data_IF_096668355665
#
_entry.id   IF_096668355665
#
_cell.length_a   1.000
_cell.length_b   1.000
_cell.length_c   1.000
_cell.angle_alpha   90.00
_cell.angle_beta   90.00
_cell.angle_gamma   90.00
#
_symmetry.space_group_name_H-M   'P 1'
#
loop_
_entity.id
_entity.type
_entity.pdbx_description
1 polymer ?
#
# COMPACT_ATOMS: atom_id res chain seq x y z
N UNK A 1 -84.98 -32.93 -80.88
CA UNK A 1 -83.59 -33.06 -81.29
C UNK A 1 -83.06 -32.94 -79.95
N UNK A 2 -82.05 -34.12 -80.06
CA UNK A 2 -80.73 -34.36 -79.07
C UNK A 2 -81.67 -34.66 -77.58
N UNK A 3 -82.48 -36.34 -77.41
CA UNK A 3 -82.10 -37.16 -76.43
C UNK A 3 -80.42 -37.33 -75.68
N UNK A 4 -80.68 -37.57 -74.46
CA UNK A 4 -80.83 -37.59 -73.07
C UNK A 4 -79.99 -38.39 -72.44
N UNK A 5 -79.68 -38.89 -70.92
CA UNK A 5 -81.08 -38.70 -70.37
C UNK A 5 -80.70 -39.12 -68.46
N UNK A 6 -81.45 -39.35 -67.89
CA UNK A 6 -81.26 -39.30 -66.31
C UNK A 6 -80.33 -40.42 -65.67
N UNK A 7 -80.44 -40.47 -64.30
CA UNK A 7 -81.42 -39.89 -63.18
C UNK A 7 -80.99 -40.44 -61.78
N UNK A 8 -81.71 -39.84 -60.80
CA UNK A 8 -81.26 -39.45 -59.70
C UNK A 8 -81.16 -41.07 -58.33
N UNK A 9 -80.04 -40.93 -57.52
CA UNK A 9 -80.54 -41.78 -56.14
C UNK A 9 -80.25 -41.22 -55.09
N UNK A 10 -80.66 -41.40 -54.02
CA UNK A 10 -80.81 -40.54 -52.22
C UNK A 10 -79.83 -41.49 -51.18
N UNK A 11 -79.54 -41.39 -50.26
CA UNK A 11 -79.26 -42.35 -48.80
C UNK A 11 -77.74 -42.07 -48.78
N UNK A 12 -76.87 -42.04 -47.51
CA UNK A 12 -77.59 -41.85 -46.27
C UNK A 12 -76.66 -41.55 -44.68
N UNK A 13 -77.16 -41.75 -43.69
CA UNK A 13 -77.14 -41.82 -42.64
C UNK A 13 -75.60 -42.42 -41.93
N UNK A 14 -74.37 -41.69 -41.28
CA UNK A 14 -74.04 -42.07 -39.79
C UNK A 14 -73.05 -42.20 -39.91
N UNK A 15 -72.34 -41.93 -38.82
CA UNK A 15 -71.48 -42.40 -37.62
C UNK A 15 -69.74 -42.88 -37.46
N UNK A 16 -69.10 -41.78 -36.78
CA UNK A 16 -67.64 -41.73 -36.07
C UNK A 16 -66.72 -42.46 -36.94
N UNK A 17 -65.40 -41.80 -36.49
CA UNK A 17 -64.07 -42.58 -36.58
C UNK A 17 -63.89 -42.99 -35.23
N UNK A 18 -63.16 -44.31 -35.56
CA UNK A 18 -62.82 -44.68 -34.15
C UNK A 18 -61.37 -44.28 -34.07
N UNK A 19 -60.88 -44.41 -32.70
CA UNK A 19 -59.39 -43.90 -32.25
C UNK A 19 -58.30 -44.48 -32.60
N UNK A 20 -57.51 -44.29 -33.19
CA UNK A 20 -55.82 -44.95 -33.03
C UNK A 20 -55.10 -44.44 -32.59
N UNK A 21 -54.35 -45.10 -31.95
CA UNK A 21 -53.58 -44.58 -30.65
C UNK A 21 -51.94 -44.78 -31.75
N UNK A 22 -51.65 -42.93 -31.84
CA UNK A 22 -50.60 -42.39 -32.03
C UNK A 22 -49.09 -42.37 -30.87
N UNK A 23 -48.39 -43.52 -30.77
CA UNK A 23 -47.24 -43.33 -29.93
C UNK A 23 -46.64 -42.31 -29.93
N UNK A 24 -47.06 -40.80 -29.09
CA UNK A 24 -45.98 -39.74 -29.70
C UNK A 24 -44.99 -40.19 -28.15
N UNK A 25 -43.78 -40.97 -28.59
CA UNK A 25 -42.82 -40.75 -27.74
C UNK A 25 -41.95 -39.58 -27.31
N UNK A 26 -42.51 -38.43 -26.85
CA UNK A 26 -41.96 -37.57 -26.39
C UNK A 26 -40.61 -37.74 -25.24
N UNK A 27 -39.69 -37.78 -25.45
CA UNK A 27 -38.28 -37.98 -25.44
C UNK A 27 -38.28 -36.55 -24.38
N UNK A 28 -38.62 -36.07 -23.08
CA UNK A 28 -38.08 -35.42 -22.18
C UNK A 28 -37.07 -35.53 -22.18
N UNK A 29 -36.46 -35.09 -23.29
CA UNK A 29 -34.57 -34.78 -23.18
C UNK A 29 -34.54 -33.98 -21.67
N UNK A 30 -34.25 -34.55 -20.25
CA UNK A 30 -33.63 -33.56 -19.31
C UNK A 30 -32.67 -33.30 -19.33
N UNK A 31 -32.25 -31.70 -20.45
CA UNK A 31 -30.98 -31.13 -20.40
C UNK A 31 -30.44 -30.89 -19.23
N UNK A 32 -30.04 -31.62 -18.25
CA UNK A 32 -29.18 -31.45 -17.47
C UNK A 32 -28.17 -30.34 -17.77
N UNK A 33 -28.81 -29.38 -18.00
CA UNK A 33 -27.44 -27.77 -17.86
C UNK A 33 -26.72 -28.28 -16.59
N UNK A 34 -25.32 -28.39 -17.22
CA UNK A 34 -24.22 -27.83 -16.41
C UNK A 34 -24.15 -26.59 -15.66
N UNK A 35 -25.09 -26.59 -14.44
CA UNK A 35 -24.81 -25.67 -13.85
C UNK A 35 -23.01 -25.25 -13.33
N UNK A 36 -22.41 -24.07 -14.32
CA UNK A 36 -21.34 -23.69 -14.32
C UNK A 36 -21.13 -22.86 -12.86
N UNK A 37 -20.97 -23.36 -11.67
CA UNK A 37 -21.24 -22.72 -10.37
C UNK A 37 -20.34 -22.26 -10.15
N UNK A 38 -20.49 -20.74 -10.26
CA UNK A 38 -19.41 -19.69 -10.36
C UNK A 38 -18.04 -19.98 -9.51
N UNK A 39 -17.07 -20.74 -9.91
CA UNK A 39 -15.62 -21.07 -9.31
C UNK A 39 -15.19 -19.05 -9.24
N UNK A 40 -15.98 -18.21 -8.25
CA UNK A 40 -15.59 -17.16 -7.84
C UNK A 40 -14.26 -16.79 -8.13
N UNK A 41 -13.99 -15.79 -8.45
CA UNK A 41 -12.09 -15.67 -8.56
C UNK A 41 -11.86 -15.32 -7.26
N UNK A 42 -10.48 -15.51 -7.64
CA UNK A 42 -9.50 -14.96 -6.19
C UNK A 42 -9.88 -13.59 -5.73
N UNK A 43 -9.60 -13.21 -4.22
CA UNK A 43 -8.80 -11.88 -4.33
C UNK A 43 -7.89 -12.01 -5.08
N UNK A 44 -7.37 -10.80 -5.76
CA UNK A 44 -5.69 -10.39 -6.34
C UNK A 44 -5.79 -9.10 -5.71
N UNK A 45 -4.47 -8.77 -5.09
CA UNK A 45 -3.87 -7.58 -4.52
C UNK A 45 -2.34 -7.37 -5.81
N UNK A 46 -2.40 -6.16 -5.90
CA UNK A 46 -1.38 -5.34 -6.44
C UNK A 46 -1.52 -4.00 -5.51
N UNK A 47 -0.22 -3.49 -5.43
CA UNK A 47 0.40 -1.90 -4.55
C UNK A 47 2.51 -1.74 -4.94
N UNK A 48 2.29 -0.62 -4.59
CA UNK A 48 4.02 -0.05 -4.41
C UNK A 48 3.85 0.87 -3.70
N UNK A 49 5.19 0.72 -2.93
CA UNK A 49 5.64 2.13 -1.86
C UNK A 49 6.47 2.78 -2.76
N UNK A 50 7.14 4.01 -2.86
CA UNK A 50 8.75 4.65 -2.87
C UNK A 50 8.34 5.61 -2.03
N UNK A 51 9.92 5.62 -1.02
CA UNK A 51 10.05 6.99 -0.67
C UNK A 51 10.45 8.09 -1.06
N UNK A 52 11.33 8.29 -2.13
CA UNK A 52 11.47 9.38 -3.00
C UNK A 52 11.38 8.96 -4.81
N UNK A 53 10.70 9.67 -5.58
CA UNK A 53 10.94 9.55 -6.84
C UNK A 53 11.08 10.95 -7.90
N UNK A 54 12.46 10.87 -8.62
CA UNK A 54 12.58 12.16 -9.35
C UNK A 54 12.55 11.63 -10.80
N UNK A 55 12.12 12.85 -11.00
CA UNK A 55 11.67 12.74 -12.59
C UNK A 55 12.02 14.19 -13.29
N UNK A 56 13.26 14.02 -14.71
CA UNK A 56 13.42 14.80 -14.91
C UNK A 56 13.68 14.59 -16.54
N UNK A 57 14.15 15.93 -17.32
CA UNK A 57 14.49 15.78 -18.49
C UNK A 57 15.29 14.36 -19.07
N UNK A 58 16.28 14.16 -18.11
CA UNK A 58 16.95 13.60 -18.32
C UNK A 58 17.41 12.07 -17.04
N UNK A 59 16.92 12.18 -16.05
CA UNK A 59 16.95 11.50 -14.95
C UNK A 59 15.82 10.56 -14.86
N UNK A 60 15.27 9.63 -14.24
CA UNK A 60 13.93 8.81 -13.74
C UNK A 60 14.47 8.08 -12.69
N UNK A 61 14.32 8.46 -11.27
CA UNK A 61 14.91 7.76 -10.05
C UNK A 61 13.98 7.11 -9.02
N UNK A 62 14.32 5.97 -8.62
CA UNK A 62 13.00 5.98 -7.56
C UNK A 62 14.01 5.50 -6.37
N UNK A 63 14.00 5.69 -5.19
CA UNK A 63 14.42 5.51 -4.05
C UNK A 63 13.74 4.78 -2.93
N UNK A 64 13.94 3.65 -2.39
CA UNK A 64 13.25 2.88 -1.29
C UNK A 64 11.96 2.55 -2.30
N UNK A 65 12.28 2.02 -3.65
CA UNK A 65 11.14 1.38 -4.20
C UNK A 65 10.75 -0.27 -3.56
N UNK A 66 9.66 -0.52 -3.83
CA UNK A 66 9.37 -2.03 -3.59
C UNK A 66 9.27 -2.49 -4.73
N UNK A 67 8.78 -1.60 -5.75
CA UNK A 67 8.15 -2.79 -7.21
C UNK A 67 6.74 -2.86 -6.88
N UNK A 68 6.30 -3.02 -7.63
CA UNK A 68 5.16 -3.97 -7.66
C UNK A 68 4.65 -4.92 -6.80
N UNK A 69 4.01 -5.35 -6.30
CA UNK A 69 3.17 -6.31 -5.05
C UNK A 69 3.17 -7.71 -6.08
N UNK A 70 2.88 -9.04 -6.28
CA UNK A 70 2.31 -9.52 -7.03
C UNK A 70 0.99 -10.23 -6.72
N UNK A 71 0.16 -10.79 -7.90
CA UNK A 71 -1.24 -10.73 -7.61
C UNK A 71 -1.90 -11.55 -6.99
N UNK A 72 -0.75 -12.56 -6.50
CA UNK A 72 -1.21 -13.35 -5.11
C UNK A 72 -0.78 -13.02 -3.85
N UNK A 73 -0.63 -11.64 -3.70
CA UNK A 73 -0.42 -10.56 -2.51
C UNK A 73 0.68 -11.07 -1.92
N UNK A 74 1.19 -10.98 -0.40
CA UNK A 74 2.13 -11.14 0.09
C UNK A 74 2.94 -9.72 0.63
N UNK A 75 4.23 -9.37 1.07
CA UNK A 75 4.67 -8.22 0.79
C UNK A 75 6.16 -8.14 0.11
N UNK A 76 6.14 -6.61 0.60
CA UNK A 76 7.67 -6.45 -0.18
C UNK A 76 7.93 -4.96 0.43
N UNK A 77 9.31 -4.97 1.31
CA UNK A 77 9.56 -3.77 1.92
C UNK A 77 11.02 -3.41 1.40
N UNK A 78 11.30 -2.20 1.16
CA UNK A 78 12.81 -1.37 0.65
C UNK A 78 12.45 0.05 1.88
N UNK A 79 14.11 -0.33 2.02
CA UNK A 79 14.90 0.70 2.45
C UNK A 79 16.16 2.03 2.00
N UNK A 80 15.53 2.86 2.36
CA UNK A 80 17.46 4.09 2.41
C UNK A 80 17.88 4.50 3.36
N UNK A 81 19.17 4.40 4.06
CA UNK A 81 19.44 5.60 4.58
C UNK A 81 19.50 6.69 4.75
N UNK A 82 20.05 7.54 3.14
CA UNK A 82 19.65 8.51 2.82
C UNK A 82 20.33 8.84 1.22
N UNK A 83 19.83 9.64 0.61
CA UNK A 83 19.48 10.17 -0.76
C UNK A 83 19.65 11.85 -0.94
N UNK A 84 20.61 12.07 -2.11
CA UNK A 84 20.82 13.05 -1.99
C UNK A 84 21.04 13.24 -4.01
N UNK A 85 20.55 14.48 -4.21
CA UNK A 85 20.34 14.43 -5.66
C UNK A 85 20.70 16.15 -5.76
N UNK A 86 20.32 16.79 -7.16
CA UNK A 86 20.36 18.33 -7.37
C UNK A 86 19.01 18.60 -7.46
N UNK A 87 17.82 17.87 -7.15
CA UNK A 87 16.46 18.20 -6.62
C UNK A 87 16.48 18.30 -5.15
N UNK A 88 16.91 16.85 -4.77
CA UNK A 88 15.98 16.03 -3.88
C UNK A 88 16.92 15.54 -2.75
N UNK A 89 17.33 15.70 -1.36
CA UNK A 89 17.54 15.35 -0.12
C UNK A 89 16.80 14.99 0.98
N UNK A 90 16.90 13.25 1.51
CA UNK A 90 16.25 12.66 2.08
C UNK A 90 17.32 11.97 3.16
N UNK A 91 16.93 11.83 4.24
CA UNK A 91 16.87 10.52 5.31
C UNK A 91 16.14 9.54 5.59
N UNK A 92 16.49 8.36 6.30
CA UNK A 92 15.93 7.42 6.46
C UNK A 92 14.52 7.02 5.82
N UNK A 93 14.40 6.34 4.52
CA UNK A 93 13.22 5.97 3.65
C UNK A 93 13.17 4.99 4.27
N UNK A 94 11.42 4.97 4.22
CA UNK A 94 10.95 3.07 4.44
C UNK A 94 10.08 3.14 3.28
N UNK A 95 9.78 2.23 3.01
CA UNK A 95 8.55 1.72 2.03
C UNK A 95 8.03 0.51 2.01
N UNK A 96 6.95 0.04 2.18
CA UNK A 96 6.27 -1.40 2.51
C UNK A 96 4.69 -1.31 0.93
N UNK A 97 4.84 -2.47 0.38
CA UNK A 97 3.96 -3.01 -0.08
C UNK A 97 3.15 -4.27 0.29
N UNK A 98 2.04 -4.51 0.58
CA UNK A 98 1.89 -5.85 1.39
C UNK A 98 0.50 -6.55 1.10
N UNK A 99 -0.36 -7.46 0.53
CA UNK A 99 -1.67 -7.89 0.50
C UNK A 99 -2.53 -9.45 0.93
N UNK A 100 -3.37 -9.13 1.61
CA UNK A 100 -3.47 -10.66 2.38
C UNK A 100 -4.81 -10.44 2.67
N UNK A 101 -5.55 -11.45 3.05
CA UNK A 101 -7.01 -11.70 3.42
C UNK A 101 -7.39 -11.07 2.89
N UNK A 102 -8.32 -9.83 2.82
CA UNK A 102 -9.16 -8.35 1.93
C UNK A 102 -8.55 -7.38 2.30
N UNK A 103 -7.46 -7.57 2.46
CA UNK A 103 -6.60 -6.08 2.66
C UNK A 103 -5.55 -5.97 1.55
N UNK A 104 -5.63 -4.76 0.19
CA UNK A 104 -4.03 -4.30 0.03
C UNK A 104 -3.65 -2.93 0.93
N UNK A 105 -2.61 -2.73 1.75
CA UNK A 105 -2.21 -1.77 2.05
C UNK A 105 -0.72 -1.35 1.31
N UNK A 106 -0.36 -0.20 1.24
CA UNK A 106 1.40 0.32 1.26
C UNK A 106 1.44 1.55 2.09
N UNK A 107 2.52 1.60 2.36
CA UNK A 107 3.29 2.99 3.27
C UNK A 107 4.29 2.99 2.66
N UNK A 108 5.03 4.65 3.02
CA UNK A 108 5.76 5.07 2.70
C UNK A 108 6.37 6.02 3.50
N UNK A 109 7.27 6.31 3.85
CA UNK A 109 8.13 7.43 5.16
C UNK A 109 9.53 7.72 4.55
N UNK A 110 9.79 8.73 5.35
CA UNK A 110 10.82 9.28 4.91
C UNK A 110 11.17 10.62 6.14
N UNK A 111 12.71 10.71 6.11
CA UNK A 111 13.11 11.55 7.18
C UNK A 111 13.94 13.20 6.56
N UNK A 112 13.97 14.36 7.34
CA UNK A 112 14.38 15.36 6.62
C UNK A 112 14.75 15.55 4.97
N UNK A 113 13.59 15.85 4.49
CA UNK A 113 13.20 16.31 3.58
C UNK A 113 13.51 17.59 2.65
N UNK A 114 14.35 17.61 1.88
CA UNK A 114 14.92 18.47 1.31
C UNK A 114 14.63 18.43 0.21
N UNK A 115 13.61 19.68 -0.79
CA UNK A 115 13.30 19.70 -1.88
C UNK A 115 13.68 21.27 -2.29
N UNK A 116 14.51 21.15 -3.61
CA UNK A 116 15.54 22.44 -4.40
C UNK A 116 15.82 22.85 -3.02
N UNK A 117 17.25 22.36 -3.01
CA UNK A 117 18.41 22.58 -2.20
C UNK A 117 19.04 23.89 -2.77
N UNK A 118 19.33 24.99 -2.35
CA UNK A 118 19.68 25.97 -2.14
C UNK A 118 18.75 27.34 -2.51
N UNK A 119 17.69 26.88 -3.40
CA UNK A 119 17.25 27.78 -4.36
C UNK A 119 15.98 28.52 -3.38
N UNK A 120 15.56 29.58 -3.42
CA UNK A 120 14.36 30.81 -3.09
C UNK A 120 13.46 30.12 -2.82
N UNK A 121 13.22 28.89 -3.57
CA UNK A 121 11.87 27.99 -2.86
C UNK A 121 11.95 26.85 -2.52
N UNK A 122 13.12 26.56 -1.61
CA UNK A 122 13.71 25.59 -1.22
C UNK A 122 12.32 24.92 -0.09
N UNK A 123 11.99 23.55 -0.40
CA UNK A 123 11.07 23.49 0.28
C UNK A 123 11.56 22.06 1.49
N UNK A 124 10.92 22.37 2.74
CA UNK A 124 11.67 21.79 3.95
C UNK A 124 10.68 20.36 5.24
N UNK A 125 10.58 19.91 5.35
CA UNK A 125 9.68 19.07 6.00
C UNK A 125 10.63 17.62 7.11
N UNK A 126 10.62 17.97 7.90
CA UNK A 126 11.58 17.17 9.47
C UNK A 126 11.11 15.87 9.30
N UNK A 127 9.56 14.83 8.85
CA UNK A 127 8.88 14.32 8.63
C UNK A 127 8.44 14.16 7.17
N UNK A 128 7.92 12.70 6.44
CA UNK A 128 7.06 12.95 5.79
C UNK A 128 6.26 11.69 5.37
N UNK A 129 5.07 10.99 5.49
CA UNK A 129 4.32 9.83 5.45
C UNK A 129 3.14 9.75 4.36
N UNK A 130 3.25 8.25 3.94
CA UNK A 130 1.88 7.73 3.42
C UNK A 130 1.57 7.03 3.55
N UNK A 131 0.27 6.46 4.00
CA UNK A 131 -0.51 5.12 3.62
C UNK A 131 -2.29 5.31 2.46
N UNK A 132 -1.66 4.15 1.73
CA UNK A 132 -2.70 3.75 1.19
C UNK A 132 -3.50 3.02 1.48
N UNK A 133 -4.67 2.00 1.73
CA UNK A 133 -5.16 0.92 1.82
C UNK A 133 -6.10 1.03 1.14
N UNK A 134 -6.81 -0.30 0.58
CA UNK A 134 -7.56 -0.69 -0.72
C UNK A 134 -8.38 -2.47 -0.13
N UNK A 135 -9.64 -1.67 0.40
CA UNK A 135 -10.11 -3.12 0.73
C UNK A 135 -11.61 -3.64 0.15
N UNK A 136 -12.23 -4.54 -0.09
CA UNK A 136 -13.49 -5.09 -0.62
C UNK A 136 -14.46 -4.23 -0.11
N UNK A 137 -14.39 -3.37 0.68
CA UNK A 137 -15.63 -2.25 0.62
C UNK A 137 -15.16 -0.82 0.68
N UNK A 138 -14.23 -0.75 -0.28
CA UNK A 138 -13.57 0.76 -1.22
C UNK A 138 -12.40 0.99 -0.34
N UNK A 139 -11.50 2.13 -0.50
CA UNK A 139 -10.59 2.28 -0.03
C UNK A 139 -10.38 3.92 1.05
N UNK A 140 -9.00 3.63 1.36
CA UNK A 140 -9.15 5.17 2.22
C UNK A 140 -7.60 5.63 2.20
N UNK A 141 -6.78 6.48 2.17
CA UNK A 141 -5.53 7.51 2.56
C UNK A 141 -5.52 8.15 3.10
N UNK A 142 -4.28 8.48 3.77
CA UNK A 142 -3.47 9.12 4.95
C UNK A 142 -2.40 9.97 4.32
N UNK A 143 -1.81 10.81 5.26
CA UNK A 143 -0.35 11.49 5.01
C UNK A 143 -0.38 12.14 6.20
N UNK A 144 1.00 12.20 7.10
CA UNK A 144 1.70 12.63 8.00
C UNK A 144 2.31 13.85 6.96
N UNK A 145 2.73 15.12 7.52
CA UNK A 145 3.90 16.01 7.16
C UNK A 145 4.27 16.90 8.01
N UNK A 146 5.15 16.77 8.65
CA UNK A 146 5.87 17.55 10.02
C UNK A 146 6.46 18.60 9.70
N UNK A 147 6.29 20.17 10.03
CA UNK A 147 7.19 21.21 9.62
C UNK A 147 7.17 21.63 8.67
N UNK A 148 6.20 21.36 7.64
CA UNK A 148 6.98 21.84 6.47
C UNK A 148 6.79 23.09 6.14
N UNK A 149 8.04 23.66 5.00
CA UNK A 149 8.18 24.93 4.83
C UNK A 149 8.46 25.01 3.45
N UNK A 150 8.18 25.61 3.14
CA UNK A 150 8.48 26.60 1.15
C UNK A 150 9.42 28.06 1.16
N UNK A 151 10.43 27.85 0.76
CA UNK A 151 11.20 29.44 1.12
C UNK A 151 11.02 30.12 2.33
N UNK A 152 11.65 28.82 3.30
CA UNK A 152 11.33 29.33 4.28
C UNK A 152 9.83 29.38 5.09
N UNK A 153 9.01 29.88 4.41
CA UNK A 153 7.72 30.31 4.92
C UNK A 153 7.32 28.51 5.40
N UNK A 154 6.25 29.06 6.50
CA UNK A 154 5.63 27.70 7.74
C UNK A 154 4.17 27.43 6.67
N UNK A 155 4.01 25.84 6.35
CA UNK A 155 2.68 26.02 5.58
C UNK A 155 1.86 24.97 6.71
N UNK A 156 0.68 25.68 6.39
CA UNK A 156 -0.60 24.62 7.21
C UNK A 156 -0.67 23.82 6.34
N UNK A 157 -0.78 22.23 6.92
CA UNK A 157 -1.31 21.04 6.09
C UNK A 157 -2.55 21.40 7.05
N UNK A 158 -3.26 21.49 5.88
CA UNK A 158 -4.80 20.66 6.14
C UNK A 158 -5.17 19.28 6.20
N UNK A 159 -6.37 18.88 6.91
CA UNK A 159 -6.92 17.65 6.90
C UNK A 159 -7.84 16.86 5.80
N UNK A 160 -7.50 17.75 4.98
CA UNK A 160 -8.63 17.47 3.40
C UNK A 160 -7.48 16.93 2.38
N UNK A 161 -7.61 15.89 1.50
CA UNK A 161 -6.45 15.59 0.12
C UNK A 161 -6.68 16.78 -0.96
N UNK A 162 -5.48 16.85 -1.56
CA UNK A 162 -5.33 17.11 -2.50
C UNK A 162 -5.15 18.98 -2.02
N UNK A 163 -4.43 19.51 -1.26
CA UNK A 163 -4.45 20.56 -0.93
C UNK A 163 -2.96 21.09 -1.48
N UNK A 164 -3.25 22.31 -2.38
CA UNK A 164 -2.35 22.60 -3.21
C UNK A 164 -2.27 24.01 -3.06
N UNK A 165 -0.26 24.10 -3.83
CA UNK A 165 0.52 25.41 -3.11
C UNK A 165 1.17 25.97 -4.56
N UNK A 166 0.61 27.00 -4.93
CA UNK A 166 1.15 27.38 -6.24
C UNK A 166 1.63 28.74 -6.25
N UNK A 167 3.31 28.40 -6.86
CA UNK A 167 4.34 29.41 -6.73
C UNK A 167 4.14 29.75 -9.12
N UNK A 168 3.27 30.83 -9.06
CA UNK A 168 3.32 30.79 -10.76
C UNK A 168 4.51 31.41 -11.25
N UNK A 169 4.22 30.70 -12.46
CA UNK A 169 5.44 30.03 -13.59
C UNK A 169 7.06 29.64 -12.62
N UNK A 170 6.63 29.15 -11.12
CA UNK A 170 7.65 28.21 -10.42
C UNK A 170 7.77 26.65 -10.45
N UNK A 171 6.56 27.08 -9.77
CA UNK A 171 5.94 25.25 -9.03
C UNK A 171 4.60 25.20 -8.65
N UNK A 172 4.18 23.65 -8.94
CA UNK A 172 3.36 23.32 -7.98
C UNK A 172 3.44 22.41 -7.23
N UNK A 173 2.95 22.45 -5.92
CA UNK A 173 2.91 21.26 -4.70
C UNK A 173 1.54 20.69 -4.41
N UNK A 174 1.41 19.52 -4.68
CA UNK A 174 0.06 18.90 -4.33
C UNK A 174 0.63 18.54 -2.51
N UNK A 175 0.13 18.64 -1.37
CA UNK A 175 -0.17 17.77 -0.27
C UNK A 175 -1.09 17.01 -0.14
N UNK A 176 -1.21 15.73 0.58
CA UNK A 176 -2.38 14.75 0.39
C UNK A 176 -2.75 14.83 -0.59
N UNK A 177 -2.08 14.40 -1.68
CA UNK A 177 -2.36 14.10 -2.97
C UNK A 177 -3.35 12.52 -2.68
N UNK A 178 -4.90 12.61 -3.21
CA UNK A 178 -5.44 11.42 -3.04
C UNK A 178 -5.97 11.09 -4.50
N UNK A 179 -5.76 9.99 -5.09
CA UNK A 179 -6.19 9.71 -6.67
C UNK A 179 -7.03 8.32 -6.44
N UNK A 180 -8.24 8.15 -6.08
CA UNK A 180 -9.07 7.14 -6.00
C UNK A 180 -9.43 6.70 -7.56
N UNK A 181 -8.97 5.23 -8.03
CA UNK A 181 -9.46 5.32 -9.18
C UNK A 181 -10.00 3.73 -9.47
N UNK A 182 -10.61 2.98 -8.44
CA UNK A 182 -11.64 2.02 -7.94
C UNK A 182 -12.87 1.96 -8.96
N UNK A 183 -13.02 1.02 -9.49
CA UNK A 183 -13.89 0.94 -10.70
C UNK A 183 -14.59 -1.06 -10.62
N UNK A 184 -15.96 -1.25 -10.26
CA UNK A 184 -16.89 -2.75 -10.31
C UNK A 184 -15.91 -2.92 -8.90
N UNK A 185 -15.58 -4.17 -9.60
CA UNK A 185 -14.89 -4.84 -7.99
C UNK A 185 -13.15 -4.90 -7.54
N UNK A 186 -12.77 -3.92 -8.53
CA UNK A 186 -11.65 -3.09 -7.74
C UNK A 186 -11.25 -2.09 -7.08
N UNK A 187 -11.19 -1.93 -5.96
CA UNK A 187 -10.79 -1.37 -4.96
C UNK A 187 -9.22 -0.62 -5.36
N UNK A 188 -9.13 1.18 -5.62
CA UNK A 188 -7.81 1.29 -6.02
C UNK A 188 -7.30 2.68 -5.44
N UNK A 189 -6.31 3.19 -4.66
CA UNK A 189 -5.93 4.24 -4.55
C UNK A 189 -4.65 4.67 -4.53
N UNK A 190 -4.26 6.01 -5.06
CA UNK A 190 -2.90 6.12 -4.81
C UNK A 190 -2.84 7.61 -4.14
N UNK A 191 -1.94 7.49 -2.70
CA UNK A 191 -1.61 8.66 -1.81
C UNK A 191 -0.30 8.96 -2.12
N UNK A 192 0.08 10.83 -2.75
CA UNK A 192 1.25 11.34 -2.74
C UNK A 192 1.31 12.27 -1.50
N UNK A 193 2.24 11.97 -0.23
CA UNK A 193 2.02 13.34 0.60
C UNK A 193 2.82 14.23 0.66
N UNK A 194 3.47 14.55 -0.42
CA UNK A 194 4.22 15.38 -1.30
C UNK A 194 4.47 14.95 -2.85
N UNK A 195 3.97 15.91 -3.46
CA UNK A 195 4.08 16.05 -4.94
C UNK A 195 4.22 17.33 -5.89
N UNK A 196 5.43 17.51 -5.71
CA UNK A 196 6.13 18.74 -6.83
C UNK A 196 6.28 18.65 -8.66
N UNK A 197 5.69 19.53 -8.72
CA UNK A 197 6.02 19.71 -10.23
C UNK A 197 6.51 20.82 -10.80
N UNK A 198 7.36 21.35 -11.66
CA UNK A 198 8.52 22.36 -11.86
C UNK A 198 8.07 22.56 -13.03
N UNK A 199 7.72 24.13 -13.25
CA UNK A 199 7.20 24.83 -14.34
C UNK A 199 8.16 24.78 -15.85
N UNK A 200 9.51 23.84 -15.76
CA UNK A 200 10.18 23.12 -16.21
C UNK A 200 9.83 21.74 -16.68
N UNK A 201 8.84 21.15 -16.29
CA UNK A 201 8.16 19.40 -16.18
C UNK A 201 8.60 18.39 -15.70
N UNK A 202 9.71 19.10 -13.94
CA UNK A 202 10.80 18.45 -13.61
C UNK A 202 9.56 18.19 -12.68
N UNK A 203 9.33 16.78 -11.97
CA UNK A 203 8.50 16.37 -11.40
C UNK A 203 9.27 15.35 -9.80
N UNK A 204 9.05 15.76 -8.59
CA UNK A 204 9.40 15.35 -7.30
C UNK A 204 8.51 14.47 -6.70
N UNK A 205 7.80 13.53 -6.10
CA UNK A 205 7.22 12.96 -5.52
C UNK A 205 8.05 12.26 -4.02
N UNK A 206 7.39 13.10 -2.73
CA UNK A 206 7.91 12.19 -1.36
C UNK A 206 6.80 11.66 -1.04
N UNK A 207 7.12 10.10 -0.23
CA UNK A 207 6.21 9.23 0.37
C UNK A 207 4.92 8.67 -0.84
N UNK A 208 5.31 7.89 -1.46
CA UNK A 208 4.18 7.55 -2.04
C UNK A 208 3.73 6.33 -1.83
N UNK A 209 2.20 6.11 -2.04
CA UNK A 209 1.74 4.77 -1.29
C UNK A 209 1.30 4.20 -2.63
N UNK A 210 0.99 3.34 -3.41
CA UNK A 210 -0.07 3.13 -4.12
C UNK A 210 -0.88 1.45 -3.84
N UNK A 211 -2.12 1.35 -3.47
CA UNK A 211 -2.60 -0.34 -3.28
C UNK A 211 -3.96 -0.64 -3.84
N UNK A 212 -4.30 -1.74 -4.50
CA UNK A 212 -5.25 -2.08 -5.01
C UNK A 212 -5.80 -3.41 -4.94
N UNK A 213 -7.26 -3.54 -4.70
CA UNK A 213 -7.53 -4.99 -4.68
C UNK A 213 -8.59 -5.26 -5.62
N UNK A 214 -8.49 -6.14 -6.31
CA UNK A 214 -10.16 -6.95 -7.35
C UNK A 214 -10.40 -7.52 -6.31
N UNK A 215 -11.70 -7.83 -5.81
CA UNK A 215 -12.57 -8.52 -5.04
C UNK A 215 -12.99 -10.03 -5.38
N UNK A 216 -13.10 -10.45 -4.74
CA UNK A 216 -13.25 -12.38 -5.03
C UNK A 216 -13.04 -13.04 -3.88
N UNK A 217 -12.78 -14.42 -3.80
CA UNK A 217 -12.62 -15.23 -2.67
C UNK A 217 -11.46 -15.19 -2.44
N UNK A 218 -10.84 -14.79 -0.68
CA UNK A 218 -10.05 -14.70 0.10
C UNK A 218 -9.68 -16.08 0.75
N UNK A 219 -8.65 -16.04 0.85
CA UNK A 219 -8.36 -17.38 1.94
C UNK A 219 -7.21 -16.63 3.06
N UNK A 220 -7.31 -16.69 4.10
CA UNK A 220 -6.36 -15.85 5.54
C UNK A 220 -5.21 -16.70 5.01
N UNK A 221 -4.24 -15.66 5.35
CA UNK A 221 -2.48 -16.45 5.35
C UNK A 221 -2.22 -15.85 6.56
N UNK A 222 -1.45 -16.51 7.51
CA UNK A 222 -0.96 -16.42 8.61
C UNK A 222 0.03 -15.74 8.83
N UNK A 223 0.74 -14.81 9.55
CA UNK A 223 1.73 -13.55 9.65
C UNK A 223 1.88 -13.29 11.15
N UNK A 224 2.80 -12.88 11.51
CA UNK A 224 3.67 -11.96 12.88
C UNK A 224 3.96 -11.21 12.53
N UNK A 225 3.95 -10.02 11.97
CA UNK A 225 4.90 -8.94 11.66
C UNK A 225 4.82 -7.52 11.96
N UNK A 226 5.47 -6.89 12.32
CA UNK A 226 4.99 -5.10 12.30
C UNK A 226 6.30 -4.34 11.07
N UNK A 227 5.35 -3.15 10.48
CA UNK A 227 5.79 -1.76 10.34
C UNK A 227 6.42 -0.66 11.30
N UNK A 228 7.15 0.31 10.66
CA UNK A 228 7.23 1.54 11.29
C UNK A 228 8.38 1.91 10.82
N UNK A 229 7.88 3.38 10.69
CA UNK A 229 8.48 4.69 9.89
C UNK A 229 8.06 6.01 10.68
N UNK A 230 9.27 6.71 10.96
CA UNK A 230 8.77 7.91 12.11
C UNK A 230 9.92 8.55 12.74
N UNK A 231 10.04 8.98 13.66
CA UNK A 231 10.76 9.61 15.06
C UNK A 231 10.58 9.67 15.85
N UNK A 232 11.20 9.64 17.34
CA UNK A 232 11.42 10.34 18.43
C UNK A 232 12.28 11.23 18.47
N UNK A 233 12.24 11.87 19.74
CA UNK A 233 12.79 13.10 20.18
C UNK A 233 13.88 12.05 21.09
N UNK A 234 15.19 13.21 21.10
CA UNK A 234 16.08 12.50 21.91
C UNK A 234 16.91 13.93 22.23
N UNK A 235 17.43 13.23 23.34
CA UNK A 235 18.09 15.12 24.10
C UNK A 235 19.09 15.77 22.97
N UNK A 236 18.44 16.69 22.66
CA UNK A 236 19.14 17.13 21.67
C UNK A 236 18.85 17.76 20.81
N UNK A 237 17.64 16.83 20.23
CA UNK A 237 17.35 16.70 18.58
C UNK A 237 16.07 15.51 18.32
N UNK A 238 16.36 14.88 17.31
CA UNK A 238 15.25 13.46 16.84
C UNK A 238 15.65 13.02 16.55
N UNK A 239 15.22 11.63 17.00
CA UNK A 239 16.07 10.36 16.23
C UNK A 239 14.62 9.15 15.26
N UNK A 240 15.38 9.52 14.19
CA UNK A 240 14.27 8.78 12.70
C UNK A 240 14.73 7.06 12.67
N UNK A 241 13.51 6.61 12.14
CA UNK A 241 13.40 5.14 12.01
C UNK A 241 12.85 4.75 10.79
N UNK A 242 13.45 3.43 9.83
CA UNK A 242 12.35 3.12 9.25
C UNK A 242 12.95 1.16 9.75
N UNK A 243 11.74 1.06 9.85
CA UNK A 243 11.78 -0.78 10.65
C UNK A 243 10.90 -1.74 9.53
N UNK A 244 10.84 -2.78 9.41
CA UNK A 244 10.02 -3.90 9.03
C UNK A 244 10.79 -5.16 9.90
N UNK A 245 9.83 -6.20 10.48
CA UNK A 245 10.64 -6.94 11.04
C UNK A 245 9.11 -8.00 11.44
N UNK A 246 9.58 -9.42 11.42
CA UNK A 246 8.53 -10.36 11.89
C UNK A 246 8.23 -11.68 10.59
N UNK A 247 7.66 -12.50 11.12
CA UNK A 247 6.77 -13.78 10.19
C UNK A 247 5.97 -13.20 9.25
N UNK A 248 6.60 -13.05 7.99
CA UNK A 248 6.14 -12.43 6.77
C UNK A 248 4.88 -13.35 6.28
N UNK A 249 4.03 -12.65 5.52
CA UNK A 249 2.58 -13.69 5.28
C UNK A 249 2.81 -14.90 4.01
N UNK A 250 2.60 -15.87 4.64
CA UNK A 250 2.87 -17.03 4.34
C UNK A 250 4.21 -17.60 5.22
N UNK A 251 5.20 -16.92 5.55
CA UNK A 251 6.66 -17.93 5.80
C UNK A 251 6.82 -17.83 7.50
N UNK A 252 7.64 -19.25 7.72
CA UNK A 252 7.85 -19.73 8.98
C UNK A 252 9.09 -19.51 9.60
N UNK A 253 9.80 -18.55 8.86
CA UNK A 253 11.28 -17.99 9.16
C UNK A 253 11.11 -16.44 9.16
N UNK A 254 11.23 -15.59 10.41
CA UNK A 254 11.47 -14.53 10.82
C UNK A 254 12.46 -13.40 9.37
N UNK A 255 12.28 -12.43 9.17
CA UNK A 255 12.93 -11.47 7.79
C UNK A 255 12.48 -9.96 8.23
N UNK A 256 13.11 -8.96 8.28
CA UNK A 256 13.14 -7.61 7.92
C UNK A 256 14.70 -6.71 8.11
N UNK A 257 14.42 -5.77 7.75
CA UNK A 257 15.11 -4.88 7.81
C UNK A 257 15.45 -3.51 9.21
N UNK A 258 16.42 -2.59 9.16
CA UNK A 258 16.15 -1.30 10.23
C UNK A 258 17.49 -0.61 9.35
N UNK A 259 16.79 0.57 9.75
CA UNK A 259 17.74 2.11 9.28
C UNK A 259 17.45 3.18 10.69
N UNK A 260 18.33 3.36 11.41
CA UNK A 260 18.19 4.37 12.77
C UNK A 260 19.27 5.35 12.76
N UNK A 261 18.63 6.76 12.83
CA UNK A 261 19.48 7.79 12.65
C UNK A 261 19.26 8.96 13.49
N UNK A 262 19.91 8.85 14.67
CA UNK A 262 20.20 10.32 15.71
C UNK A 262 20.72 11.09 15.18
N UNK A 263 20.15 12.17 15.12
CA UNK A 263 20.66 13.42 14.48
C UNK A 263 21.52 14.46 15.82
N UNK A 264 21.41 14.51 16.89
CA UNK A 264 22.11 14.42 17.97
C UNK A 264 22.84 14.02 18.26
N UNK A 265 23.05 12.99 18.09
CA UNK A 265 24.85 11.93 18.34
C UNK A 265 25.71 11.64 16.92
N UNK A 266 25.06 11.76 16.35
CA UNK A 266 25.24 11.54 14.69
C UNK A 266 25.18 9.68 14.34
N UNK A 267 24.65 8.87 15.42
CA UNK A 267 24.74 7.41 15.14
C UNK A 267 23.73 7.08 14.19
N UNK A 268 24.37 6.18 13.09
CA UNK A 268 23.65 5.56 11.61
C UNK A 268 23.91 3.99 12.04
N UNK A 269 22.15 3.51 12.29
CA UNK A 269 22.32 2.00 12.48
C UNK A 269 22.08 1.80 11.26
N UNK A 270 22.35 0.40 10.64
CA UNK A 270 21.74 -0.12 9.90
C UNK A 270 21.85 -1.68 10.23
N UNK A 271 20.82 -2.31 10.16
CA UNK A 271 20.72 -4.20 10.63
C UNK A 271 21.43 -4.80 9.15
N UNK A 272 22.21 -5.78 9.39
CA UNK A 272 22.66 -6.92 8.57
C UNK A 272 21.50 -8.10 8.53
N UNK A 273 20.95 -8.44 9.69
CA UNK A 273 20.25 -9.61 10.19
C UNK A 273 19.40 -9.23 10.73
N UNK A 274 17.95 -10.19 11.22
CA UNK A 274 17.18 -9.94 12.27
C UNK A 274 17.14 -12.01 12.35
N UNK A 275 17.26 -11.70 13.98
CA UNK A 275 17.80 -13.29 14.79
C UNK A 275 16.95 -13.67 15.68
N UNK A 276 15.96 -12.83 15.85
CA UNK A 276 15.22 -12.82 16.78
C UNK A 276 13.84 -11.61 16.88
N UNK A 277 12.87 -11.98 16.91
CA UNK A 277 11.55 -11.89 17.02
C UNK A 277 10.49 -12.30 17.86
N UNK A 278 10.10 -11.16 18.94
CA UNK A 278 9.06 -12.04 19.91
C UNK A 278 7.75 -11.13 20.20
N UNK A 279 7.03 -11.36 21.13
CA UNK A 279 6.09 -10.49 21.75
C UNK A 279 5.05 -10.61 22.48
N UNK A 280 4.11 -9.77 22.61
CA UNK A 280 2.87 -10.03 23.20
C UNK A 280 1.79 -9.15 22.82
N UNK A 281 0.50 -9.03 22.78
CA UNK A 281 -0.31 -7.87 22.65
C UNK A 281 -0.29 -6.95 21.65
N UNK A 282 -0.15 -5.80 21.09
CA UNK A 282 0.35 -5.20 20.25
C UNK A 282 2.00 -4.38 20.32
N UNK A 283 2.63 -5.36 20.84
CA UNK A 283 4.12 -4.59 21.26
C UNK A 283 4.65 -6.26 20.86
N UNK A 284 6.02 -6.06 20.11
CA UNK A 284 7.45 -6.89 19.69
C UNK A 284 8.54 -5.77 19.81
N UNK A 285 9.22 -7.27 20.08
CA UNK A 285 10.85 -7.18 20.46
C UNK A 285 11.71 -7.71 19.09
N UNK A 286 12.60 -7.09 18.39
CA UNK A 286 13.51 -7.51 17.37
C UNK A 286 15.16 -7.84 17.80
N UNK A 287 15.81 -7.85 17.59
CA UNK A 287 17.16 -8.03 17.30
C UNK A 287 17.79 -8.61 16.41
N UNK A 288 19.03 -8.18 15.71
CA UNK A 288 20.03 -8.69 15.29
C UNK A 288 21.50 -8.02 15.19
N UNK A 289 22.01 -8.57 14.21
CA UNK A 289 23.29 -8.04 14.01
C UNK A 289 23.21 -7.15 12.95
N UNK A 290 24.16 -5.85 13.01
CA UNK A 290 24.03 -4.28 12.42
C UNK A 290 25.30 -3.86 12.12
N UNK A 291 25.53 -2.84 11.24
CA UNK A 291 26.44 -1.77 11.69
C UNK A 291 26.11 -0.66 12.02
N UNK A 292 27.27 0.22 12.65
CA UNK A 292 26.90 1.12 13.56
C UNK A 292 27.86 2.13 12.58
N UNK A 293 27.06 3.37 12.27
CA UNK A 293 28.54 4.47 11.21
C UNK A 293 28.99 3.23 9.91
N UNK A 294 28.49 2.75 9.85
CA UNK A 294 29.09 1.87 8.60
C UNK A 294 30.24 0.71 9.07
N UNK A 295 30.33 0.66 10.21
CA UNK A 295 31.05 -0.05 10.88
C UNK A 295 30.29 -1.52 11.50
N UNK A 296 30.83 -2.79 11.06
CA UNK A 296 30.27 -3.79 11.24
C UNK A 296 30.68 -4.94 12.92
N UNK A 297 29.86 -5.52 12.97
CA UNK A 297 29.99 -6.38 14.26
C UNK A 297 29.08 -6.26 15.29
N UNK A 298 28.65 -5.13 15.30
CA UNK A 298 27.59 -4.73 16.05
C UNK A 298 25.96 -5.36 16.68
N UNK A 299 25.54 -5.63 17.47
CA UNK A 299 24.03 -5.62 17.69
C UNK A 299 22.96 -4.75 18.34
N UNK A 300 21.93 -5.12 17.72
CA UNK A 300 20.98 -3.95 18.31
C UNK A 300 19.43 -5.16 18.67
N UNK A 301 18.87 -4.19 19.66
CA UNK A 301 17.57 -5.21 20.12
C UNK A 301 16.73 -3.30 20.13
N UNK A 302 15.53 -3.99 18.86
CA UNK A 302 14.13 -2.80 19.22
C UNK A 302 12.82 -3.33 19.60
N UNK A 303 12.52 -2.48 20.86
CA UNK A 303 11.03 -2.74 20.65
C UNK A 303 9.99 -2.10 20.43
N UNK A 304 8.84 -2.18 19.69
CA UNK A 304 8.25 -1.29 19.46
C UNK A 304 6.50 -1.83 19.85
N UNK A 305 6.10 -0.84 19.76
CA UNK A 305 4.12 -1.17 19.88
C UNK A 305 3.28 -0.10 19.30
N UNK A 306 2.42 -0.49 18.23
CA UNK A 306 1.56 -0.17 17.97
C UNK A 306 0.24 -0.14 18.65
N UNK A 307 -0.24 0.99 19.00
CA UNK A 307 -1.18 1.55 19.93
C UNK A 307 -2.84 2.82 19.89
N UNK A 308 -1.96 3.19 18.83
CA UNK A 308 -3.10 4.14 17.54
C UNK A 308 -3.00 4.06 16.33
N UNK A 309 -4.44 4.74 15.79
CA UNK A 309 -3.95 4.81 13.79
C UNK A 309 -4.48 6.50 13.89
N UNK A 310 -3.70 7.22 13.70
CA UNK A 310 -2.49 7.28 13.61
C UNK A 310 -1.61 7.22 14.89
N UNK A 311 -0.22 6.60 14.84
CA UNK A 311 0.51 6.66 15.98
C UNK A 311 1.05 7.47 16.21
N UNK A 312 1.09 8.60 16.19
CA UNK A 312 1.85 10.19 16.61
C UNK A 312 0.98 9.79 17.93
N UNK A 313 2.08 10.56 18.79
CA UNK A 313 1.91 10.68 20.10
C UNK A 313 1.00 9.52 21.11
N UNK A 314 0.82 8.36 20.58
CA UNK A 314 0.67 6.90 21.32
C UNK A 314 1.34 6.00 21.29
N UNK A 315 2.20 5.51 19.59
CA UNK A 315 2.84 4.75 19.40
C UNK A 315 4.41 4.49 20.08
N UNK A 316 5.04 3.80 20.66
CA UNK A 316 5.82 3.65 21.15
C UNK A 316 7.16 3.07 20.97
N UNK A 317 8.76 3.77 20.31
CA UNK A 317 9.75 3.01 19.76
C UNK A 317 10.75 3.27 21.12
N UNK A 318 11.64 2.17 21.26
CA UNK A 318 13.17 1.88 21.90
C UNK A 318 14.10 1.02 21.21
N UNK A 319 15.27 1.40 21.25
CA UNK A 319 16.08 0.94 21.14
C UNK A 319 17.57 0.66 21.83
N UNK A 320 18.10 -0.24 21.65
CA UNK A 320 19.41 -0.72 22.54
C UNK A 320 20.40 -1.27 21.64
N UNK A 321 21.99 -0.82 21.73
CA UNK A 321 22.89 -0.95 20.92
C UNK A 321 24.06 -1.51 22.17
N UNK A 322 24.57 -2.57 21.19
CA UNK A 322 25.60 -3.50 21.64
C UNK A 322 27.11 -2.38 22.31
N UNK A 323 26.97 -1.46 21.50
CA UNK A 323 28.06 -0.19 22.42
C UNK A 323 27.36 0.68 23.49
N UNK A 324 26.51 0.04 23.74
CA UNK A 324 25.50 0.79 25.11
C UNK A 324 25.07 2.11 25.03
N UNK A 325 24.46 2.54 23.19
CA UNK A 325 23.42 3.36 23.47
C UNK A 325 22.22 2.91 23.62
N UNK A 326 21.41 3.86 23.75
CA UNK A 326 19.83 3.48 23.85
C UNK A 326 19.28 4.69 23.78
N UNK A 327 17.92 4.90 23.09
CA UNK A 327 17.22 5.57 22.84
C UNK A 327 15.87 5.45 22.75
N UNK A 328 14.46 6.07 23.75
CA UNK A 328 13.05 5.38 23.57
C UNK A 328 12.39 6.70 23.75
N UNK A 329 11.00 6.45 23.12
CA UNK A 329 10.06 7.86 23.10
C UNK A 329 8.55 7.04 22.40
N UNK A 330 7.50 7.83 22.80
CA UNK A 330 6.01 8.06 22.27
C UNK A 330 6.99 8.78 20.99
N UNK A 331 5.96 8.18 19.42
CA UNK A 331 6.35 8.65 18.25
C UNK A 331 6.00 10.34 18.40
N UNK A 332 6.92 10.87 18.30
CA UNK A 332 7.22 12.57 17.62
C UNK A 332 6.32 12.58 15.83
N UNK A 333 6.58 12.19 15.67
CA UNK A 333 5.60 12.04 14.12
C UNK A 333 5.86 9.94 13.41
N UNK A 334 4.67 9.81 12.48
CA UNK A 334 4.99 8.41 12.32
C UNK A 334 3.95 7.83 12.22
N UNK A 335 4.25 5.78 12.17
CA UNK A 335 3.27 5.53 12.78
C UNK A 335 4.21 4.14 13.11
N UNK A 336 3.19 3.19 13.54
CA UNK A 336 4.01 1.67 13.41
C UNK A 336 2.51 0.64 14.13
N UNK A 337 3.01 -0.77 13.16
CA UNK A 337 1.71 -1.01 12.86
C UNK A 337 1.89 -2.58 12.97
N UNK A 338 0.98 -3.44 13.72
CA UNK A 338 1.16 -4.52 13.71
C UNK A 338 -0.07 -5.81 12.89
N UNK A 339 0.88 -6.76 11.85
CA UNK A 339 0.35 -7.41 11.20
C UNK A 339 0.36 -8.76 11.45
N UNK A 340 -0.99 -9.48 11.92
CA UNK A 340 -1.26 -10.69 12.58
C UNK A 340 -2.87 -11.31 11.57
#
# INVERSE_FOLDING_TARGET
MDDSIGNNRRVGVGLRPTIVLGMSVMIAILMAMPMAGATGARTTFSGRAFGVSVHTAFLNLKFADTGELPAEGGEIDATVLSVTTDVAQANVLLSVTMGFDQRAQSDAAVADVTLLPESPNQITAVFVSAESVATCNGVSGSSEIVDLRVGGQAIVVGTAPNQEINVPGVLRLVINEQIDTSNGRTSSITVNALHLTLFTGDEVIVSSAHSDITCGRGTHVQKDFMTGGGFIEVNGGKANFGFVAGLKPGKTTISGQLNYLDHASGIRVKAETITAYDGTGTTRTFSGDATINGAAGYTFSVTASDVAEPGRGADTFSISLSNGYSASGTLAGGNIQLHT
#
